data_IF_391231395141
#
_entry.id   IF_391231395141
#
_cell.length_a   1.000
_cell.length_b   1.000
_cell.length_c   1.000
_cell.angle_alpha   90.00
_cell.angle_beta   90.00
_cell.angle_gamma   90.00
#
_symmetry.space_group_name_H-M   'P 1'
#
loop_
_entity.id
_entity.type
_entity.pdbx_description
1 polymer ?
#
# COMPACT_ATOMS: atom_id res chain seq x y z
N UNK A 1 -1.30 -15.93 -9.65
CA UNK A 1 -1.50 -14.91 -9.19
C UNK A 1 -0.82 -13.87 -10.10
N UNK A 2 -1.48 -12.15 -10.16
CA UNK A 2 -1.21 -11.11 -10.71
C UNK A 2 -1.18 -9.98 -9.56
N UNK A 3 -0.14 -9.06 -8.94
CA UNK A 3 -0.42 -8.00 -8.59
C UNK A 3 -0.37 -6.52 -9.19
N UNK A 4 -1.01 -5.17 -8.45
CA UNK A 4 -0.56 -4.27 -9.29
C UNK A 4 -0.51 -3.17 -8.01
N UNK A 5 0.40 -1.97 -8.61
CA UNK A 5 0.56 -0.58 -7.51
C UNK A 5 -0.20 -0.09 -7.82
N UNK A 6 -1.70 1.12 -6.97
CA UNK A 6 -2.21 1.47 -7.21
C UNK A 6 -2.07 3.17 -6.14
N UNK A 7 -2.22 3.96 -6.45
CA UNK A 7 -1.78 5.59 -5.90
C UNK A 7 -2.89 6.09 -6.57
N UNK A 8 -3.36 7.47 -5.61
CA UNK A 8 -4.13 8.09 -6.09
C UNK A 8 -3.69 8.75 -7.38
N UNK A 9 -4.70 8.93 -8.23
CA UNK A 9 -3.88 9.66 -9.65
C UNK A 9 -3.40 10.33 -9.94
N UNK A 10 -3.16 11.58 -8.93
CA UNK A 10 -2.16 12.67 -8.81
C UNK A 10 -0.87 12.07 -8.73
N UNK A 11 -0.70 11.61 -7.83
CA UNK A 11 0.41 10.77 -7.15
C UNK A 11 1.22 9.74 -8.59
N UNK A 12 0.57 9.12 -9.18
CA UNK A 12 1.10 8.75 -10.17
C UNK A 12 1.46 9.45 -11.24
N UNK A 13 0.65 10.80 -11.57
CA UNK A 13 0.91 11.57 -12.27
C UNK A 13 2.64 12.04 -11.86
N UNK A 14 2.60 12.57 -10.99
CA UNK A 14 3.91 13.59 -10.32
C UNK A 14 4.59 12.68 -9.81
N UNK A 15 4.58 11.15 -9.55
CA UNK A 15 5.91 10.42 -8.56
C UNK A 15 6.10 9.28 -9.58
N UNK A 16 5.21 8.33 -10.86
CA UNK A 16 5.48 7.68 -11.23
C UNK A 16 5.36 8.01 -12.19
N UNK A 17 6.21 8.52 -13.38
CA UNK A 17 6.28 8.71 -14.88
C UNK A 17 7.31 7.67 -15.61
N UNK A 18 5.81 7.84 -16.51
CA UNK A 18 6.22 6.63 -17.86
C UNK A 18 5.69 4.95 -17.24
N UNK A 19 4.88 5.22 -16.13
CA UNK A 19 3.98 4.46 -15.65
C UNK A 19 2.68 4.43 -16.30
N UNK A 20 1.56 3.58 -16.32
CA UNK A 20 0.17 3.27 -16.51
C UNK A 20 -0.97 4.29 -15.56
N UNK A 21 -1.38 4.93 -15.91
CA UNK A 21 -2.62 5.48 -14.88
C UNK A 21 -3.56 4.03 -14.03
N UNK A 22 -3.91 4.97 -12.82
CA UNK A 22 -5.02 3.88 -12.13
C UNK A 22 -6.14 3.20 -12.71
N UNK A 23 -6.86 4.32 -13.93
CA UNK A 23 -7.66 3.05 -14.70
C UNK A 23 -7.37 2.27 -15.83
N UNK A 24 -6.17 2.42 -15.89
CA UNK A 24 -6.02 1.27 -16.52
C UNK A 24 -4.92 0.32 -15.99
N UNK A 25 -4.62 0.36 -14.84
CA UNK A 25 -4.36 -0.80 -14.06
C UNK A 25 -5.48 -1.31 -13.47
N UNK A 26 -6.49 -0.90 -12.91
CA UNK A 26 -8.07 -1.74 -12.89
C UNK A 26 -8.07 -2.50 -13.57
N UNK A 27 -8.58 -1.44 -14.92
CA UNK A 27 -9.01 -2.00 -16.24
C UNK A 27 -8.09 -3.40 -16.66
N UNK A 28 -6.69 -3.34 -16.44
CA UNK A 28 -5.62 -4.88 -16.39
C UNK A 28 -6.13 -5.91 -15.65
N UNK A 29 -6.36 -5.30 -14.19
CA UNK A 29 -6.59 -6.18 -12.81
C UNK A 29 -7.90 -7.08 -13.39
N UNK A 30 -9.09 -5.99 -13.67
CA UNK A 30 -9.83 -7.22 -14.37
C UNK A 30 -10.55 -7.66 -15.46
N UNK A 31 -9.43 -7.26 -16.55
CA UNK A 31 -9.04 -8.76 -17.40
C UNK A 31 -8.48 -9.55 -16.67
N UNK A 32 -7.67 -9.69 -16.05
CA UNK A 32 -6.60 -11.33 -15.29
C UNK A 32 -7.59 -11.65 -14.64
N UNK A 33 -8.97 -10.67 -14.25
CA UNK A 33 -10.14 -11.26 -13.59
C UNK A 33 -10.96 -12.56 -14.15
N UNK A 34 -11.31 -11.72 -15.58
CA UNK A 34 -12.04 -12.67 -16.43
C UNK A 34 -11.11 -13.66 -16.93
N UNK A 35 -9.87 -13.65 -16.98
CA UNK A 35 -9.03 -14.25 -17.57
C UNK A 35 -9.07 -16.19 -16.24
N UNK A 36 -9.76 -15.83 -15.17
CA UNK A 36 -9.82 -16.61 -14.14
C UNK A 36 -8.52 -16.54 -13.05
N UNK A 37 -7.66 -15.62 -13.37
CA UNK A 37 -7.26 -15.26 -12.09
C UNK A 37 -7.33 -14.57 -10.95
N UNK A 38 -6.82 -14.72 -10.02
CA UNK A 38 -6.96 -13.82 -8.57
C UNK A 38 -6.06 -12.61 -8.79
N UNK A 39 -5.94 -11.90 -8.12
CA UNK A 39 -5.36 -10.53 -8.36
C UNK A 39 -5.24 -10.49 -6.79
N UNK A 40 -3.91 -9.39 -7.22
CA UNK A 40 -3.78 -8.46 -5.77
C UNK A 40 -3.07 -7.04 -5.78
N UNK A 41 -3.01 -6.27 -4.95
CA UNK A 41 -2.77 -4.86 -5.07
C UNK A 41 -1.92 -4.69 -3.76
N UNK A 42 -0.94 -3.53 -4.25
CA UNK A 42 -0.15 -3.04 -3.76
C UNK A 42 -0.74 -1.39 -3.03
N UNK A 43 -0.72 -1.11 -2.37
CA UNK A 43 -0.92 0.59 -1.13
C UNK A 43 0.72 0.88 -0.93
N UNK A 44 1.88 0.76 -1.82
CA UNK A 44 2.99 0.84 -1.68
C UNK A 44 4.11 1.43 -2.46
N UNK A 45 4.17 2.91 -2.29
CA UNK A 45 3.49 3.74 -0.93
C UNK A 45 2.88 4.41 -0.85
N UNK A 46 2.17 4.35 0.29
CA UNK A 46 1.16 5.33 1.01
C UNK A 46 1.18 6.84 1.49
N UNK A 47 1.60 7.68 0.40
CA UNK A 47 1.69 8.99 0.82
C UNK A 47 1.01 9.97 1.61
N UNK A 48 1.26 10.45 2.81
CA UNK A 48 0.77 11.11 3.88
C UNK A 48 0.99 13.13 3.72
N UNK A 49 0.38 13.01 2.48
CA UNK A 49 0.35 14.51 2.01
C UNK A 49 -0.89 15.11 2.24
N UNK A 50 -1.07 16.65 2.44
CA UNK A 50 -2.67 17.47 3.05
C UNK A 50 -3.58 16.15 1.49
N UNK A 51 -5.09 15.84 2.54
CA UNK A 51 -5.88 15.71 1.74
C UNK A 51 -5.23 14.43 1.22
N UNK A 52 -4.56 13.56 1.65
CA UNK A 52 -4.59 11.94 1.26
C UNK A 52 -5.57 10.91 1.94
N UNK A 53 -6.37 10.99 2.61
CA UNK A 53 -7.41 10.31 3.27
C UNK A 53 -8.39 10.07 2.18
N UNK A 54 -9.14 11.14 1.85
CA UNK A 54 -9.99 11.63 0.81
C UNK A 54 -9.18 10.62 -0.26
N UNK A 55 -8.10 11.19 -1.10
CA UNK A 55 -7.41 10.44 -2.72
C UNK A 55 -7.40 9.06 -2.02
N UNK A 56 -7.10 8.40 -1.31
CA UNK A 56 -6.83 6.97 -0.74
C UNK A 56 -8.38 6.26 -0.90
N UNK A 57 -8.99 7.11 -0.21
CA UNK A 57 -10.72 6.45 -0.07
C UNK A 57 -11.07 6.23 -1.82
N UNK A 58 -10.97 7.81 -2.52
CA UNK A 58 -10.93 7.27 -4.27
C UNK A 58 -10.60 6.32 -4.83
N UNK A 59 -9.37 6.02 -4.35
CA UNK A 59 -8.75 4.92 -4.72
C UNK A 59 -9.49 3.18 -4.41
N UNK A 60 -9.71 2.81 -2.97
CA UNK A 60 -10.46 2.21 -2.58
C UNK A 60 -11.71 1.86 -3.57
N UNK A 61 -12.57 2.39 -3.30
CA UNK A 61 -13.55 2.85 -3.97
C UNK A 61 -14.01 3.00 -5.50
N UNK A 62 -12.84 2.95 -6.47
CA UNK A 62 -12.53 2.75 -7.67
C UNK A 62 -11.75 1.07 -8.26
N UNK A 63 -10.98 0.51 -6.73
CA UNK A 63 -10.29 -0.77 -7.40
C UNK A 63 -11.65 -1.75 -7.19
N UNK A 64 -12.38 -1.37 -6.19
CA UNK A 64 -13.70 -2.21 -5.56
C UNK A 64 -14.83 -2.17 -6.62
N UNK A 65 -15.23 -0.98 -7.46
CA UNK A 65 -15.50 -0.87 -8.52
C UNK A 65 -15.32 -2.06 -9.83
N UNK A 66 -13.96 -1.73 -10.06
CA UNK A 66 -13.42 -2.74 -10.93
C UNK A 66 -13.47 -3.90 -10.59
N UNK A 67 -13.19 -4.19 -9.65
CA UNK A 67 -12.52 -5.59 -9.44
C UNK A 67 -13.00 -6.23 -8.70
N UNK A 68 -14.19 -7.49 -7.96
CA UNK A 68 -15.15 -8.03 -7.49
C UNK A 68 -13.87 -8.55 -6.23
N UNK A 69 -14.65 -8.36 -4.52
CA UNK A 69 -13.88 -8.62 -3.60
C UNK A 69 -13.30 -10.22 -3.52
N UNK A 70 -14.28 -10.84 -3.94
CA UNK A 70 -13.68 -12.07 -3.72
C UNK A 70 -12.96 -13.04 -4.81
N UNK A 71 -12.61 -12.04 -5.67
CA UNK A 71 -11.48 -12.48 -6.76
C UNK A 71 -10.17 -11.51 -6.05
N UNK A 72 -9.92 -11.10 -5.22
CA UNK A 72 -8.90 -10.18 -4.75
C UNK A 72 -8.01 -11.43 -3.38
N UNK A 73 -7.11 -11.89 -3.98
CA UNK A 73 -6.16 -12.37 -2.73
C UNK A 73 -5.63 -11.53 -1.76
N UNK A 74 -5.19 -10.46 -1.72
CA UNK A 74 -5.27 -9.42 -0.83
C UNK A 74 -4.50 -8.33 -1.20
N UNK A 75 -4.46 -7.16 -0.14
CA UNK A 75 -3.83 -6.37 -0.58
C UNK A 75 -2.92 -5.82 0.49
N UNK A 76 -1.49 -5.63 0.10
CA UNK A 76 -0.97 -4.85 1.28
C UNK A 76 -0.64 -3.51 0.97
N UNK A 77 -0.33 -2.56 2.51
CA UNK A 77 0.05 -1.66 3.01
C UNK A 77 1.39 -1.33 3.55
N UNK A 78 2.05 -0.16 2.69
CA UNK A 78 3.44 0.13 2.96
C UNK A 78 3.71 1.93 3.34
N UNK A 79 3.89 2.42 3.86
CA UNK A 79 4.17 3.67 3.59
C UNK A 79 5.22 4.20 3.10
N UNK A 80 5.68 5.18 2.74
CA UNK A 80 6.98 5.28 2.25
C UNK A 80 8.17 5.08 3.20
N UNK A 81 9.02 4.58 2.68
CA UNK A 81 10.51 4.27 2.92
C UNK A 81 11.51 4.38 1.81
N UNK A 82 13.08 5.19 2.46
CA UNK A 82 14.00 4.80 1.79
C UNK A 82 15.39 5.22 2.55
N UNK A 83 15.95 4.83 2.06
CA UNK A 83 17.34 4.44 2.38
C UNK A 83 18.23 6.18 2.48
N UNK A 84 18.66 6.70 4.01
CA UNK A 84 19.19 8.15 4.46
C UNK A 84 19.77 8.39 3.06
N UNK A 85 20.75 7.84 2.52
CA UNK A 85 21.50 7.94 0.98
C UNK A 85 20.83 8.31 -0.35
N UNK A 86 19.58 7.90 -0.02
CA UNK A 86 18.94 8.21 -1.48
C UNK A 86 18.70 10.17 -0.97
N UNK A 87 18.49 10.77 -0.27
CA UNK A 87 17.72 11.86 -0.12
C UNK A 87 20.00 12.54 -0.36
N UNK A 88 20.67 11.95 0.71
CA UNK A 88 22.39 12.34 -0.18
C UNK A 88 22.43 12.94 -0.86
N UNK A 89 21.79 11.47 -2.33
CA UNK A 89 22.35 11.98 -3.70
C UNK A 89 21.76 12.51 -4.23
N UNK A 90 20.11 12.73 -4.00
CA UNK A 90 19.37 12.70 -4.68
C UNK A 90 18.38 14.07 -3.83
N UNK A 91 18.26 14.70 -2.42
CA UNK A 91 17.90 15.67 -2.03
C UNK A 91 17.66 16.74 -3.08
N UNK A 92 18.83 17.76 -3.49
CA UNK A 92 19.05 18.69 -4.28
C UNK A 92 17.83 18.74 -5.50
N UNK A 93 17.64 17.43 -5.95
CA UNK A 93 16.33 17.69 -7.32
C UNK A 93 14.72 16.91 -6.76
N UNK A 94 15.07 16.75 -5.56
CA UNK A 94 13.78 16.54 -5.03
C UNK A 94 13.20 17.86 -4.37
N UNK A 95 13.50 19.08 -4.79
CA UNK A 95 12.98 20.19 -4.22
C UNK A 95 11.87 20.55 -4.94
N UNK A 96 10.44 19.98 -3.90
CA UNK A 96 9.03 19.88 -4.99
C UNK A 96 8.71 18.80 -4.69
N UNK A 97 9.29 17.68 -4.26
CA UNK A 97 8.41 16.11 -3.71
C UNK A 97 8.52 16.33 -2.31
N UNK A 98 7.56 16.80 -1.82
CA UNK A 98 7.07 16.97 -0.86
C UNK A 98 7.19 16.00 0.22
N UNK A 99 6.53 14.67 -0.29
CA UNK A 99 6.72 13.37 0.18
C UNK A 99 7.59 13.18 1.01
N UNK A 100 9.32 13.29 0.40
CA UNK A 100 10.40 13.19 1.19
C UNK A 100 10.42 14.13 1.95
N UNK A 101 10.00 15.24 1.95
CA UNK A 101 10.57 16.01 3.09
C UNK A 101 9.63 16.14 4.51
N UNK A 102 8.68 14.55 5.05
CA UNK A 102 7.80 14.94 6.21
C UNK A 102 8.71 14.66 7.13
N UNK A 103 7.77 14.35 8.48
CA UNK A 103 8.42 13.85 9.65
C UNK A 103 9.44 12.46 9.46
N UNK A 104 10.56 11.91 8.36
CA UNK A 104 10.66 10.96 8.67
C UNK A 104 11.66 10.71 9.58
N UNK A 105 11.63 9.49 10.35
CA UNK A 105 12.71 8.71 11.11
C UNK A 105 13.42 8.36 10.71
N UNK A 106 14.44 7.61 11.47
CA UNK A 106 15.39 6.20 10.96
C UNK A 106 14.75 5.13 11.67
N UNK A 107 14.17 4.05 10.80
CA UNK A 107 13.97 2.65 11.52
C UNK A 107 15.52 1.58 11.30
N UNK A 108 15.06 0.84 11.87
CA UNK A 108 16.18 -0.02 12.45
C UNK A 108 17.02 -0.84 11.30
N UNK A 109 16.26 -0.85 10.18
CA UNK A 109 16.70 -1.42 9.01
C UNK A 109 17.82 -0.34 8.22
N UNK A 110 17.87 0.79 8.71
CA UNK A 110 18.16 1.93 8.05
C UNK A 110 17.46 2.98 7.46
N UNK A 111 16.52 2.52 6.88
CA UNK A 111 15.71 3.27 6.10
C UNK A 111 14.51 4.51 6.84
N UNK A 112 14.38 5.69 6.28
CA UNK A 112 13.46 6.58 6.62
C UNK A 112 12.58 6.65 6.32
N UNK A 113 11.57 6.56 7.79
CA UNK A 113 9.99 6.51 7.07
C UNK A 113 9.05 7.29 8.03
N UNK A 114 7.79 7.48 7.95
CA UNK A 114 7.15 8.39 8.50
C UNK A 114 7.09 8.11 10.10
N UNK A 115 6.80 8.85 11.11
CA UNK A 115 6.84 8.95 12.83
C UNK A 115 6.03 8.06 12.76
N UNK A 116 6.05 7.00 14.14
CA UNK A 116 5.20 5.71 14.07
C UNK A 116 3.58 6.33 14.04
N UNK A 117 3.12 7.02 15.07
CA UNK A 117 1.96 7.10 14.78
C UNK A 117 0.97 7.68 13.86
N UNK A 118 1.76 8.35 12.95
CA UNK A 118 1.31 8.61 11.46
C UNK A 118 1.12 7.40 10.46
N UNK A 119 1.87 6.63 10.94
CA UNK A 119 2.26 5.22 10.33
C UNK A 119 0.85 4.65 10.36
N UNK A 120 0.70 4.24 11.57
CA UNK A 120 -0.24 3.68 12.59
C UNK A 120 -1.46 3.71 12.01
N UNK A 121 -1.80 5.52 12.21
CA UNK A 121 -3.15 5.94 11.88
C UNK A 121 -3.31 5.48 10.53
N UNK A 122 -2.10 5.59 9.63
CA UNK A 122 -2.32 5.80 7.65
C UNK A 122 -3.09 3.79 7.81
N UNK A 123 -2.25 2.95 8.25
CA UNK A 123 -2.63 1.36 8.06
C UNK A 123 -3.54 1.43 8.63
N UNK A 124 -4.38 1.96 9.96
CA UNK A 124 -5.80 1.73 10.49
C UNK A 124 -6.93 2.54 9.38
N UNK A 125 -6.39 3.35 8.82
CA UNK A 125 -7.69 3.98 7.78
C UNK A 125 -8.03 3.37 6.96
N UNK A 126 -6.81 2.85 6.03
CA UNK A 126 -6.75 2.16 4.94
C UNK A 126 -7.95 1.03 4.99
N UNK A 127 -7.14 0.06 6.01
CA UNK A 127 -7.41 -1.04 6.56
C UNK A 127 -9.26 -1.34 6.89
N UNK A 128 -9.77 -0.34 7.44
CA UNK A 128 -10.86 -0.01 7.71
C UNK A 128 -11.71 0.24 6.19
N UNK A 129 -11.38 1.12 5.54
CA UNK A 129 -12.16 1.64 4.13
C UNK A 129 -11.71 0.36 3.32
N UNK A 130 -10.84 -0.18 3.24
CA UNK A 130 -10.76 -1.82 2.50
C UNK A 130 -11.51 -2.55 3.18
N UNK A 131 -11.56 -2.82 4.51
CA UNK A 131 -12.79 -4.23 5.26
C UNK A 131 -14.11 -3.71 4.74
N UNK A 132 -14.49 -2.38 4.67
CA UNK A 132 -15.87 -1.97 4.35
C UNK A 132 -16.43 -2.16 3.19
N UNK A 133 -15.70 -2.39 1.96
CA UNK A 133 -16.12 -2.69 0.23
C UNK A 133 -15.36 -4.14 0.25
N UNK A 134 -14.56 -5.05 1.30
CA UNK A 134 -14.16 -6.17 1.17
C UNK A 134 -14.66 -7.50 2.05
N UNK A 135 -15.38 -6.87 2.95
CA UNK A 135 -15.46 -7.88 4.27
C UNK A 135 -14.23 -7.92 4.93
N UNK A 136 -14.11 -8.10 6.25
CA UNK A 136 -12.83 -9.00 7.43
C UNK A 136 -12.04 -10.02 7.04
N UNK A 137 -12.82 -10.87 5.51
CA UNK A 137 -11.83 -12.17 5.74
C UNK A 137 -10.58 -11.98 4.33
N UNK A 138 -10.80 -10.52 3.60
CA UNK A 138 -9.35 -10.06 2.91
C UNK A 138 -8.39 -9.95 3.90
N UNK A 139 -7.54 -10.70 3.02
CA UNK A 139 -6.21 -10.76 3.64
C UNK A 139 -5.43 -9.62 3.26
N UNK A 140 -4.98 -8.80 4.49
CA UNK A 140 -4.19 -7.33 4.89
C UNK A 140 -3.33 -7.54 5.12
N UNK A 141 -1.95 -6.97 4.75
CA UNK A 141 -0.54 -7.55 5.34
C UNK A 141 0.57 -5.79 5.23
N UNK A 142 1.18 -5.27 6.20
CA UNK A 142 1.81 -4.58 6.24
C UNK A 142 3.62 -5.07 5.69
N UNK A 143 3.39 -4.07 4.53
CA UNK A 143 5.06 -4.03 3.82
C UNK A 143 6.20 -3.65 4.94
N UNK A 144 6.85 -4.36 4.96
CA UNK A 144 8.81 -3.91 5.75
C UNK A 144 8.07 -3.20 6.73
N UNK A 145 7.25 -3.68 7.71
CA UNK A 145 7.24 -2.92 9.07
C UNK A 145 7.21 -4.00 9.97
N UNK A 146 7.28 -3.42 11.60
CA UNK A 146 7.40 -4.64 12.26
C UNK A 146 6.41 -4.98 13.32
N UNK A 147 6.29 -6.31 13.94
CA UNK A 147 5.17 -7.12 14.34
C UNK A 147 4.55 -6.25 15.15
N UNK A 148 5.09 -4.89 16.04
CA UNK A 148 4.49 -4.17 17.24
C UNK A 148 3.67 -3.22 15.78
N UNK A 149 4.10 -2.75 15.18
CA UNK A 149 3.32 -1.90 13.93
C UNK A 149 1.86 -2.83 13.43
N UNK A 150 2.10 -4.11 13.15
CA UNK A 150 0.66 -4.65 13.19
C UNK A 150 0.14 -5.07 13.98
N UNK A 151 0.17 -5.62 15.16
CA UNK A 151 -0.45 -5.22 16.32
C UNK A 151 -0.99 -4.39 16.97
N UNK A 152 -0.75 -2.92 16.69
CA UNK A 152 -1.51 -1.69 16.67
C UNK A 152 -2.27 -1.20 15.51
N UNK A 153 -1.79 -1.79 14.46
CA UNK A 153 -2.64 -1.07 13.32
C UNK A 153 -3.75 -2.02 12.49
N UNK A 154 -3.30 -3.53 12.65
CA UNK A 154 -4.37 -4.39 11.87
C UNK A 154 -4.81 -4.95 13.35
N UNK A 155 -4.16 -5.44 14.64
CA UNK A 155 -4.98 -5.76 15.57
C UNK A 155 -3.93 -7.80 15.88
N UNK A 156 -3.47 -7.95 14.95
CA UNK A 156 -2.82 -9.15 15.00
C UNK A 156 -0.67 -8.94 14.98
N UNK A 157 -0.06 -9.61 15.49
CA UNK A 157 1.05 -9.99 14.83
C UNK A 157 1.43 -10.96 13.90
N UNK A 158 2.08 -10.73 12.82
CA UNK A 158 3.06 -12.49 12.01
C UNK A 158 3.69 -12.93 12.89
N UNK A 159 3.81 -14.14 12.64
CA UNK A 159 4.54 -15.30 13.06
C UNK A 159 6.35 -14.72 12.54
N UNK A 160 7.51 -15.05 13.04
CA UNK A 160 8.45 -14.67 12.66
C UNK A 160 8.94 -15.26 10.92
N UNK A 161 9.12 -14.87 10.25
CA UNK A 161 10.12 -14.89 9.30
C UNK A 161 9.50 -16.33 8.27
N UNK A 162 8.80 -15.20 6.84
CA UNK A 162 8.91 -16.85 5.75
C UNK A 162 6.85 -16.97 5.88
N UNK A 163 6.20 -16.48 7.30
CA UNK A 163 4.87 -16.50 6.97
C UNK A 163 3.41 -16.12 6.62
N UNK A 164 4.45 -14.65 6.56
CA UNK A 164 3.24 -13.67 5.67
C UNK A 164 3.42 -14.30 4.23
N UNK A 165 4.05 -14.54 3.29
CA UNK A 165 4.70 -15.10 2.10
C UNK A 165 3.63 -16.37 2.17
N UNK A 166 3.94 -17.00 3.07
CA UNK A 166 3.21 -18.82 3.18
C UNK A 166 1.60 -18.04 3.40
N UNK A 167 1.38 -17.37 4.48
CA UNK A 167 0.16 -17.24 4.87
C UNK A 167 -0.75 -16.72 3.37
N UNK A 168 -0.02 -15.63 2.12
CA UNK A 168 -0.46 -15.46 1.25
C UNK A 168 -0.87 -16.48 -0.03
N UNK A 169 0.22 -17.32 0.35
CA UNK A 169 0.19 -18.29 -0.61
C UNK A 169 -0.43 -19.69 -0.55
N UNK A 170 -1.16 -19.31 0.83
CA UNK A 170 -1.92 -20.61 1.73
C UNK A 170 -3.62 -20.55 0.52
N UNK A 171 -3.92 -21.95 0.43
CA UNK A 171 -5.24 -21.82 -0.53
C UNK A 171 -6.35 -20.96 0.08
N UNK A 172 -6.86 -20.28 -0.79
CA UNK A 172 -8.17 -19.51 -0.59
C UNK A 172 -9.50 -20.71 0.07
N UNK A 173 -9.58 -20.40 1.50
CA UNK A 173 -10.84 -21.68 1.69
C UNK A 173 -12.13 -21.34 0.79
#
# INVERSE_FOLDING_TARGET
>A
MVAWSVNPPERIRTDEPGTAPLDRRLAAAAAAVRAGYRVAFHFDPVILEPGWREAYVDVVEALFSAVPADRVAWVSLGTLRFPRRFLERWGPKLRGARAFFGEHVPGPDGKLRYFWPLRRDAYRFLADRIRRRAGEGLRLYLCMETPAMWGAALGFEPEPEGDVERWLAAPFG
#
